data_IF_759992258918
#
_entry.id   IF_759992258918
#
_cell.length_a   1.000
_cell.length_b   1.000
_cell.length_c   1.000
_cell.angle_alpha   90.00
_cell.angle_beta   90.00
_cell.angle_gamma   90.00
#
_symmetry.space_group_name_H-M   'P 1'
#
loop_
_entity.id
_entity.type
_entity.pdbx_description
1 polymer ?
#
# COMPACT_ATOMS: atom_id res chain seq x y z
N UNK A 1 -2.14 -5.86 15.27
CA UNK A 1 -1.50 -7.61 15.80
C UNK A 1 -2.37 -8.32 17.18
N UNK A 2 -2.26 -9.52 16.86
CA UNK A 2 -2.89 -9.87 18.43
C UNK A 2 -1.25 -10.26 19.47
N UNK A 3 -1.92 -10.34 20.88
CA UNK A 3 -1.03 -10.46 21.82
C UNK A 3 0.42 -10.95 21.59
N UNK A 4 -0.09 -12.33 20.88
CA UNK A 4 1.45 -13.06 20.81
C UNK A 4 2.02 -12.76 18.89
N UNK A 5 1.59 -11.41 18.32
CA UNK A 5 2.53 -10.79 17.16
C UNK A 5 1.63 -11.65 16.04
N UNK A 6 0.29 -12.05 15.82
CA UNK A 6 0.15 -12.80 14.62
C UNK A 6 -0.84 -11.11 14.30
N UNK A 7 -0.59 -10.70 12.67
CA UNK A 7 -0.93 -10.14 12.12
C UNK A 7 -2.47 -10.44 11.42
N UNK A 8 -2.46 -11.65 11.38
CA UNK A 8 -3.79 -12.74 10.57
C UNK A 8 -4.32 -13.67 12.13
N UNK A 9 -5.61 -13.80 11.86
CA UNK A 9 -6.50 -15.14 12.99
C UNK A 9 -7.36 -15.89 12.02
N UNK A 10 -6.96 -16.87 12.70
CA UNK A 10 -7.59 -18.01 11.74
C UNK A 10 -7.36 -18.44 10.36
N UNK A 11 -7.11 -17.46 9.64
CA UNK A 11 -6.85 -17.47 8.25
C UNK A 11 -6.58 -16.24 6.91
N UNK A 12 -6.63 -16.69 6.52
CA UNK A 12 -6.07 -15.57 4.97
C UNK A 12 -7.35 -14.01 5.16
N UNK A 13 -7.18 -13.25 4.92
CA UNK A 13 -8.58 -12.42 4.99
C UNK A 13 -9.12 -12.17 5.90
N UNK A 14 -8.56 -12.01 7.19
CA UNK A 14 -8.65 -11.99 8.50
C UNK A 14 -7.94 -10.36 9.19
N UNK A 15 -7.25 -10.35 8.30
CA UNK A 15 -6.58 -8.64 9.04
C UNK A 15 -7.33 -7.54 9.79
N UNK A 16 -8.64 -7.43 9.12
CA UNK A 16 -9.77 -6.70 9.57
C UNK A 16 -10.47 -7.14 10.71
N UNK A 17 -10.11 -8.14 11.45
CA UNK A 17 -11.09 -9.03 12.71
C UNK A 17 -9.73 -8.66 13.81
N UNK A 18 -8.51 -7.48 13.47
CA UNK A 18 -7.85 -7.39 14.39
C UNK A 18 -7.99 -5.74 14.23
N UNK A 19 -8.34 -5.47 16.03
CA UNK A 19 -8.54 -4.03 16.31
C UNK A 19 -9.80 -3.22 16.28
N UNK A 20 -9.96 -2.67 16.94
CA UNK A 20 -11.49 -2.03 17.22
C UNK A 20 -11.99 -1.43 16.67
N UNK A 21 -13.15 -0.75 16.26
CA UNK A 21 -13.88 0.49 15.58
C UNK A 21 -12.83 1.70 15.95
N UNK A 22 -12.03 1.93 16.59
CA UNK A 22 -11.99 3.24 17.18
C UNK A 22 -10.53 2.79 16.73
N UNK A 23 -9.46 1.98 16.31
CA UNK A 23 -8.61 1.46 16.00
C UNK A 23 -8.60 1.61 14.57
N UNK A 24 -9.60 1.06 13.56
CA UNK A 24 -9.75 1.71 12.10
C UNK A 24 -10.19 2.97 12.01
N UNK A 25 -10.87 3.66 12.66
CA UNK A 25 -10.72 5.01 12.41
C UNK A 25 -9.35 5.66 12.68
N UNK A 26 -8.99 5.58 13.28
CA UNK A 26 -7.09 6.04 13.57
C UNK A 26 -6.46 5.54 12.42
N UNK A 27 -6.40 4.24 12.02
CA UNK A 27 -5.96 4.39 11.14
C UNK A 27 -6.21 5.08 9.55
N UNK A 28 -7.29 4.95 9.57
CA UNK A 28 -8.20 6.19 8.40
C UNK A 28 -7.74 7.48 8.67
N UNK A 29 -7.51 7.80 9.85
CA UNK A 29 -7.20 9.69 9.77
C UNK A 29 -5.45 9.43 9.56
N UNK A 30 -4.39 8.72 9.96
CA UNK A 30 -3.28 8.44 9.77
C UNK A 30 -3.03 8.50 8.04
N UNK A 31 -3.41 7.73 7.39
CA UNK A 31 -3.86 7.31 6.30
C UNK A 31 -4.23 8.80 5.41
N UNK A 32 -5.20 9.34 5.93
CA UNK A 32 -5.73 10.57 5.27
C UNK A 32 -4.72 11.79 5.55
N UNK A 33 -3.85 11.86 6.35
CA UNK A 33 -2.34 12.62 6.34
C UNK A 33 -1.56 12.42 5.56
N UNK A 34 -1.45 10.78 4.46
CA UNK A 34 -0.12 10.71 4.08
C UNK A 34 -0.24 11.11 2.71
N UNK A 35 0.80 11.06 1.98
CA UNK A 35 0.59 11.64 0.17
C UNK A 35 0.80 10.29 -0.58
N UNK A 36 0.98 9.09 0.14
CA UNK A 36 0.55 7.77 -0.57
C UNK A 36 -0.05 6.71 0.68
N UNK A 37 -0.28 5.59 0.34
CA UNK A 37 -0.22 4.44 1.42
C UNK A 37 -0.16 3.27 0.40
N UNK A 38 0.86 2.12 1.08
CA UNK A 38 1.61 1.17 0.42
C UNK A 38 0.80 -0.01 0.83
N UNK A 39 0.97 -1.08 -0.02
CA UNK A 39 0.56 -2.41 0.47
C UNK A 39 1.39 -3.61 -0.21
N UNK A 40 1.43 -4.07 1.00
CA UNK A 40 2.24 -5.99 0.41
C UNK A 40 1.47 -6.18 -0.78
N UNK A 41 1.84 -7.65 -1.83
CA UNK A 41 1.51 -8.17 -2.33
C UNK A 41 0.14 -9.02 -1.68
N UNK A 42 0.38 -9.97 -0.47
CA UNK A 42 -0.06 -10.70 0.11
C UNK A 42 -0.99 -10.32 0.93
N UNK A 43 -1.21 -9.03 1.50
CA UNK A 43 -2.26 -8.32 1.84
C UNK A 43 -3.33 -8.14 0.73
N UNK A 44 -3.01 -7.81 -0.80
CA UNK A 44 -3.66 -7.38 -1.59
C UNK A 44 -4.20 -8.94 -1.63
N UNK A 45 -3.87 -10.05 -1.80
CA UNK A 45 -4.52 -10.94 -2.06
C UNK A 45 -5.21 -11.69 -1.49
N UNK A 46 -5.06 -11.89 0.06
CA UNK A 46 -5.72 -12.69 0.92
C UNK A 46 -6.98 -11.01 1.67
N UNK A 47 -6.36 -10.08 1.70
CA UNK A 47 -7.44 -9.28 2.39
C UNK A 47 -8.08 -8.40 0.99
N UNK A 48 -7.46 -7.97 -0.08
CA UNK A 48 -7.77 -7.42 -1.08
C UNK A 48 -8.96 -5.74 -0.96
N UNK A 49 -8.36 -5.32 -0.07
CA UNK A 49 -8.70 -4.02 0.51
C UNK A 49 -9.68 -3.06 -1.11
N UNK A 50 -10.30 -2.72 -0.74
CA UNK A 50 -11.10 -1.92 -2.02
C UNK A 50 -10.29 -0.26 -1.97
N UNK A 51 -10.93 0.19 -3.25
CA UNK A 51 -10.37 1.43 -3.01
C UNK A 51 -11.47 2.33 -1.76
N UNK A 52 -11.01 3.52 -1.07
CA UNK A 52 -11.83 3.71 -0.16
C UNK A 52 -12.45 4.68 -0.96
N UNK A 53 -13.69 4.90 -0.30
CA UNK A 53 -14.90 6.15 -0.38
C UNK A 53 -14.13 7.43 -0.12
N UNK A 54 -14.25 8.52 -1.44
CA UNK A 54 -14.11 9.84 -1.39
C UNK A 54 -14.93 10.99 -0.70
N UNK A 55 -14.70 11.16 0.85
CA UNK A 55 -14.75 11.97 1.50
C UNK A 55 -14.81 13.50 1.02
N UNK A 56 -15.56 14.31 0.08
CA UNK A 56 -15.53 15.66 -0.47
C UNK A 56 -14.42 17.16 0.79
N UNK A 57 -15.03 16.26 1.87
CA UNK A 57 -14.46 17.54 2.90
C UNK A 57 -13.00 17.32 3.45
N UNK A 58 -12.80 15.95 3.52
CA UNK A 58 -11.06 15.47 3.41
C UNK A 58 -10.38 15.58 1.83
N UNK A 59 -10.82 15.40 1.19
CA UNK A 59 -10.54 16.15 -0.24
C UNK A 59 -10.13 17.38 -0.51
N UNK A 60 -10.93 18.47 0.14
CA UNK A 60 -11.39 19.90 -0.06
C UNK A 60 -10.04 20.05 1.52
N UNK A 61 -9.85 19.81 2.25
CA UNK A 61 -8.56 19.73 3.76
C UNK A 61 -7.26 19.58 2.82
N UNK A 62 -7.21 18.24 2.06
CA UNK A 62 -6.14 18.09 1.75
C UNK A 62 -5.40 18.92 0.11
N UNK A 63 -6.07 19.68 -0.43
CA UNK A 63 -5.64 20.52 -1.65
C UNK A 63 -5.85 21.95 -1.20
N UNK A 64 -6.29 21.79 0.57
CA UNK A 64 -5.99 23.62 1.16
C UNK A 64 -4.45 23.34 1.45
N UNK A 65 -3.92 21.97 1.67
CA UNK A 65 -2.82 21.76 2.20
C UNK A 65 -1.53 22.13 0.95
N UNK A 66 -2.08 22.03 -0.53
CA UNK A 66 -1.10 21.64 -1.31
C UNK A 66 -0.67 20.48 -1.99
N UNK A 67 -1.76 19.40 -1.27
CA UNK A 67 -1.59 17.98 -1.60
C UNK A 67 -2.27 17.30 -2.62
N UNK A 68 -2.44 16.21 -3.19
CA UNK A 68 -3.65 15.16 -4.13
C UNK A 68 -4.61 15.46 -3.00
N UNK A 69 -5.58 15.75 -3.66
CA UNK A 69 -6.84 15.40 -3.10
C UNK A 69 -7.26 14.14 -2.41
N UNK A 70 -6.39 12.71 -2.83
CA UNK A 70 -6.49 11.70 -2.49
C UNK A 70 -4.92 11.24 -1.99
N UNK A 71 -4.38 10.51 -0.99
CA UNK A 71 -3.57 9.88 -1.35
C UNK A 71 -3.41 8.97 -2.52
N UNK A 72 -1.69 8.86 -2.65
CA UNK A 72 -1.58 8.20 -3.88
C UNK A 72 -1.69 5.97 -3.23
N UNK A 73 -2.56 5.30 -3.91
CA UNK A 73 -2.22 4.19 -3.95
C UNK A 73 -1.39 2.90 -4.33
N UNK A 74 -0.52 2.70 -3.51
CA UNK A 74 0.75 1.90 -3.83
C UNK A 74 0.74 0.82 -3.75
N UNK A 75 1.32 -0.26 -4.14
CA UNK A 75 1.08 -1.98 -3.84
C UNK A 75 2.77 -2.27 -4.44
N UNK A 76 3.30 -3.18 -4.06
CA UNK A 76 4.56 -3.85 -4.33
C UNK A 76 4.18 -5.47 -4.12
N UNK A 77 4.63 -6.25 -5.63
CA UNK A 77 4.74 -7.47 -5.81
C UNK A 77 5.84 -7.71 -6.84
N UNK A 78 6.29 -8.76 -6.74
CA UNK A 78 7.63 -9.14 -7.48
C UNK A 78 7.23 -9.24 -9.14
N UNK A 79 6.22 -10.41 -8.96
CA UNK A 79 5.37 -10.20 -10.42
C UNK A 79 4.10 -9.69 -10.77
N UNK A 80 4.23 -8.66 -9.95
CA UNK A 80 2.34 -8.36 -10.52
C UNK A 80 1.27 -9.60 -10.53
N UNK A 81 1.78 -10.82 -9.73
CA UNK A 81 0.60 -11.86 -9.90
C UNK A 81 -0.43 -11.75 -8.93
N UNK A 82 -1.40 -11.81 -9.82
CA UNK A 82 -3.08 -11.53 -8.79
C UNK A 82 -4.25 -12.55 -9.40
N UNK A 83 -4.61 -13.23 -8.13
CA UNK A 83 -5.64 -14.35 -9.00
C UNK A 83 -6.91 -13.03 -9.63
N UNK A 84 -6.97 -12.21 -9.23
CA UNK A 84 -7.77 -11.47 -9.30
C UNK A 84 -7.46 -9.74 -9.41
N UNK A 85 -7.72 -8.65 -9.92
CA UNK A 85 -6.93 -7.35 -9.81
C UNK A 85 -7.82 -7.19 -8.67
N UNK A 86 -6.49 -6.55 -7.60
CA UNK A 86 -6.58 -5.82 -6.79
C UNK A 86 -7.44 -4.81 -6.60
N UNK A 87 -8.52 -4.78 -5.62
CA UNK A 87 -9.75 -3.66 -5.56
C UNK A 87 -9.43 -2.12 -5.43
N UNK A 88 -8.14 -2.10 -5.67
CA UNK A 88 -7.34 -0.56 -5.18
C UNK A 88 -7.31 -0.45 -6.46
N UNK A 89 -7.19 -0.91 -7.59
CA UNK A 89 -7.11 -0.47 -8.63
C UNK A 89 -8.51 0.11 -9.15
N UNK A 90 -9.23 0.06 -8.90
CA UNK A 90 -10.63 0.77 -9.27
C UNK A 90 -10.44 2.27 -9.26
N UNK A 91 -9.38 2.82 -8.32
CA UNK A 91 -8.72 3.66 -8.49
C UNK A 91 -8.46 4.57 -10.03
N UNK A 92 -7.83 3.60 -10.92
CA UNK A 92 -6.91 3.80 -12.03
C UNK A 92 -5.84 4.11 -11.98
N UNK A 93 -5.73 4.27 -12.86
CA UNK A 93 -3.60 4.80 -13.11
C UNK A 93 -3.09 6.05 -12.44
N UNK A 94 -4.12 7.29 -12.74
CA UNK A 94 -3.77 8.41 -12.02
C UNK A 94 -3.85 8.12 -10.82
N UNK A 95 -4.22 7.42 -9.99
CA UNK A 95 -4.42 7.48 -8.28
C UNK A 95 -4.03 5.86 -7.82
N UNK A 96 -3.50 4.92 -8.80
CA UNK A 96 -2.52 3.99 -8.15
C UNK A 96 -1.21 3.89 -8.80
N UNK A 97 -0.91 2.75 -7.67
CA UNK A 97 1.02 2.46 -8.59
C UNK A 97 0.70 0.90 -8.09
N UNK A 98 1.54 0.83 -9.14
CA UNK A 98 2.41 -1.19 -8.72
C UNK A 98 3.87 -1.15 -9.17
N UNK A 99 4.31 -1.40 -8.09
CA UNK A 99 5.96 -1.87 -8.16
C UNK A 99 6.22 -3.01 -8.16
N UNK A 100 6.78 -3.42 -9.56
CA UNK A 100 7.67 -4.92 -9.79
C UNK A 100 8.38 -5.08 -10.23
N UNK A 101 8.93 -5.89 -10.35
CA UNK A 101 10.74 -5.92 -10.41
C UNK A 101 10.53 -6.19 -12.11
N UNK A 102 11.71 -6.06 -12.85
CA UNK A 102 11.96 -6.52 -14.42
C UNK A 102 11.58 -7.65 -14.59
N UNK A 103 11.86 -9.07 -13.96
CA UNK A 103 11.37 -10.72 -14.59
C UNK A 103 10.09 -10.09 -14.68
N UNK A 104 9.10 -9.36 -14.85
CA UNK A 104 7.80 -9.46 -14.55
C UNK A 104 7.20 -9.56 -15.97
N UNK A 105 6.89 -10.64 -16.06
CA UNK A 105 6.39 -10.90 -18.10
C UNK A 105 5.55 -9.50 -18.43
N UNK A 106 5.99 -9.75 -19.84
CA UNK A 106 5.80 -8.24 -21.05
C UNK A 106 3.92 -8.36 -20.29
N UNK A 107 3.69 -9.16 -21.25
CA UNK A 107 2.25 -9.33 -21.17
C UNK A 107 1.47 -9.01 -19.53
N UNK A 108 1.85 -9.31 -18.46
CA UNK A 108 1.52 -9.20 -17.38
C UNK A 108 1.34 -6.94 -17.10
N UNK A 109 2.57 -6.86 -17.65
CA UNK A 109 2.66 -5.38 -17.18
C UNK A 109 1.66 -4.68 -18.27
N UNK A 110 1.07 -5.11 -19.37
CA UNK A 110 0.61 -4.78 -20.33
C UNK A 110 -0.89 -4.99 -19.70
N UNK A 111 -1.19 -5.93 -19.35
CA UNK A 111 -2.13 -6.04 -18.71
C UNK A 111 -3.05 -5.32 -17.73
N UNK A 112 -1.56 -4.75 -16.78
CA UNK A 112 -1.70 -4.13 -15.26
C UNK A 112 -1.86 -2.91 -15.64
N UNK A 113 -1.37 -2.09 -16.80
CA UNK A 113 -0.82 -0.51 -17.35
C UNK A 113 -2.65 0.14 -17.84
N UNK A 114 -3.24 -0.88 -18.19
CA UNK A 114 -4.52 0.11 -18.34
C UNK A 114 -5.50 0.54 -16.47
N UNK A 115 -5.01 -0.54 -15.79
CA UNK A 115 -5.88 -0.49 -14.35
C UNK A 115 -4.63 0.64 -13.91
N UNK A 116 -3.62 0.48 -13.47
CA UNK A 116 -2.74 0.96 -12.32
C UNK A 116 -1.28 1.67 -13.02
N UNK A 117 -0.63 2.51 -12.58
CA UNK A 117 0.58 2.63 -13.44
C UNK A 117 1.86 1.50 -12.31
N UNK A 118 2.26 1.49 -13.48
CA UNK A 118 2.86 -0.05 -13.43
C UNK A 118 4.71 0.39 -13.34
N UNK A 119 5.12 0.54 -12.35
CA UNK A 119 6.72 1.59 -11.79
C UNK A 119 7.60 -0.60 -11.92
N UNK A 120 8.75 -1.07 -13.04
CA UNK A 120 8.98 -2.41 -13.27
C UNK A 120 10.82 -1.75 -12.67
N UNK A 121 11.30 -2.38 -11.49
CA UNK A 121 12.47 -1.70 -10.86
C UNK A 121 13.54 -3.24 -10.00
N UNK A 122 14.45 -3.56 -10.67
CA UNK A 122 15.22 -4.08 -10.43
C UNK A 122 15.10 -5.61 -10.91
N UNK A 123 15.63 -6.68 -10.48
CA UNK A 123 16.34 -7.97 -11.59
C UNK A 123 15.21 -8.73 -11.44
N UNK A 124 15.03 -9.43 -9.74
CA UNK A 124 14.36 -10.40 -9.40
C UNK A 124 13.13 -9.92 -8.55
N UNK A 125 13.38 -9.14 -7.89
CA UNK A 125 12.57 -8.48 -6.40
C UNK A 125 12.58 -6.47 -6.72
N UNK A 126 12.02 -6.22 -6.31
CA UNK A 126 11.99 -4.20 -6.27
C UNK A 126 12.82 -4.04 -5.33
N UNK A 127 13.92 -3.33 -5.35
CA UNK A 127 14.57 -2.99 -4.36
C UNK A 127 14.25 -1.93 -3.81
N UNK A 128 13.37 -1.82 -2.31
CA UNK A 128 12.79 -0.81 -1.52
C UNK A 128 13.59 0.15 -1.15
N UNK A 129 14.48 0.66 -1.38
CA UNK A 129 14.96 1.61 -1.26
C UNK A 129 14.93 2.71 -2.50
N UNK A 130 15.43 1.98 -3.62
CA UNK A 130 14.64 2.64 -5.07
C UNK A 130 13.67 3.01 -5.76
N UNK A 131 12.59 2.25 -5.09
CA UNK A 131 11.26 2.49 -4.80
C UNK A 131 10.82 3.57 -4.15
N UNK A 132 11.17 3.90 -2.75
CA UNK A 132 11.38 5.21 -1.92
C UNK A 132 11.60 6.16 -2.69
N UNK A 133 13.04 6.12 -3.61
CA UNK A 133 13.29 6.91 -4.30
C UNK A 133 12.48 7.52 -5.26
N UNK A 134 11.92 6.43 -6.17
CA UNK A 134 11.25 6.87 -7.00
C UNK A 134 9.81 7.65 -6.28
N UNK A 135 9.37 6.87 -5.25
CA UNK A 135 7.94 7.49 -4.24
C UNK A 135 8.34 9.09 -4.43
N UNK A 136 9.88 9.54 -3.42
CA UNK A 136 10.41 10.86 -3.67
C UNK A 136 10.74 11.69 -4.60
N UNK A 137 10.79 11.24 -5.98
CA UNK A 137 11.34 12.23 -6.65
C UNK A 137 10.46 12.15 -8.12
N UNK A 138 10.12 11.07 -8.44
CA UNK A 138 9.25 10.78 -9.39
C UNK A 138 7.79 11.13 -9.10
N UNK A 139 7.23 10.31 -7.94
CA UNK A 139 5.89 10.50 -7.58
C UNK A 139 5.42 12.05 -6.64
N UNK A 140 6.53 12.39 -6.03
CA UNK A 140 6.55 13.39 -5.31
C UNK A 140 5.94 13.58 -3.55
N UNK A 141 6.07 12.07 -3.44
CA UNK A 141 5.23 11.41 -2.30
C UNK A 141 6.10 11.71 -0.95
N UNK A 142 6.10 12.28 0.19
CA UNK A 142 6.93 13.09 1.17
C UNK A 142 6.18 12.46 2.41
N UNK A 143 5.25 11.75 2.67
CA UNK A 143 4.80 10.72 3.67
C UNK A 143 4.26 9.78 3.10
N UNK A 144 4.32 8.59 3.41
CA UNK A 144 3.77 7.31 3.16
C UNK A 144 4.09 6.08 4.15
N UNK A 145 2.80 5.93 3.89
CA UNK A 145 1.75 4.75 5.38
C UNK A 145 1.71 3.33 4.48
N UNK A 146 3.01 2.73 5.35
CA UNK A 146 3.34 1.29 4.98
C UNK A 146 1.98 0.76 5.79
N UNK A 147 0.65 0.43 4.74
CA UNK A 147 0.34 -0.90 6.11
C UNK A 147 0.60 -2.18 5.79
N UNK A 148 1.62 -2.42 4.54
CA UNK A 148 2.71 -3.61 4.85
C UNK A 148 1.61 -4.83 4.51
N UNK A 149 1.70 -6.01 5.08
CA UNK A 149 2.08 -7.23 4.82
C UNK A 149 3.01 -7.63 5.77
N UNK A 150 2.93 -8.45 6.72
CA UNK A 150 4.09 -8.91 7.64
C UNK A 150 5.50 -9.56 6.68
N UNK A 151 5.96 -9.75 5.44
CA UNK A 151 7.39 -9.91 4.69
C UNK A 151 7.52 -8.21 4.31
N UNK A 152 6.67 -7.31 4.06
CA UNK A 152 7.05 -6.02 3.31
C UNK A 152 7.55 -5.29 4.44
N UNK A 153 6.66 -5.20 5.96
CA UNK A 153 7.17 -4.76 7.55
C UNK A 153 7.99 -5.51 7.58
N UNK A 154 8.49 -6.81 7.80
CA UNK A 154 9.97 -7.39 7.90
C UNK A 154 11.18 -6.70 7.38
N UNK A 155 11.32 -6.66 6.11
CA UNK A 155 12.02 -5.88 5.01
C UNK A 155 12.00 -5.02 5.26
N UNK A 156 11.30 -3.86 5.32
CA UNK A 156 11.30 -2.19 5.25
C UNK A 156 11.79 -2.10 7.04
N UNK A 157 11.59 -2.81 7.98
CA UNK A 157 11.92 -2.45 9.40
C UNK A 157 13.65 -2.99 9.26
N UNK A 158 14.22 -4.25 8.66
CA UNK A 158 15.62 -4.85 8.53
C UNK A 158 16.36 -4.20 7.46
N UNK A 159 16.09 -3.35 6.55
CA UNK A 159 16.89 -2.37 5.82
C UNK A 159 16.84 -0.96 6.37
N UNK A 160 15.82 -0.02 7.86
CA UNK A 160 15.95 0.77 8.75
C UNK A 160 15.60 2.20 7.82
N UNK A 161 14.31 1.69 6.79
CA UNK A 161 13.58 2.40 6.10
C UNK A 161 12.37 3.13 6.36
N UNK A 162 12.03 2.61 7.98
CA UNK A 162 10.85 2.93 8.92
C UNK A 162 11.30 4.39 9.85
N UNK A 163 10.53 5.21 10.03
CA UNK A 163 10.75 6.35 10.79
C UNK A 163 10.26 6.01 11.87
N UNK A 164 8.53 5.62 11.60
CA UNK A 164 8.22 5.65 12.99
C UNK A 164 7.17 4.28 12.83
N UNK A 165 6.49 3.47 13.64
CA UNK A 165 5.90 2.29 13.96
C UNK A 165 4.72 2.60 14.79
N UNK A 166 3.54 2.85 14.54
CA UNK A 166 2.10 2.52 14.73
C UNK A 166 1.62 1.39 14.77
N UNK A 167 1.95 1.09 16.55
CA UNK A 167 1.23 -0.28 17.11
C UNK A 167 -0.25 -0.72 17.55
N UNK A 168 -1.35 -1.52 16.87
CA UNK A 168 -2.25 -1.86 17.61
C UNK A 168 -1.96 -2.77 18.47
N UNK A 169 -2.02 -3.26 19.56
CA UNK A 169 -2.27 -4.72 20.23
C UNK A 169 -3.63 -5.25 20.52
N UNK A 170 -4.58 -6.14 19.45
CA UNK A 170 -5.33 -6.70 20.27
C UNK A 170 -5.35 -7.67 21.09
N UNK A 171 -6.43 -7.56 22.30
CA UNK A 171 -6.46 -8.71 23.29
C UNK A 171 -6.72 -10.06 22.67
#
# INVERSE_FOLDING_TARGET
>A
MTLDGKVVIGGPGTTRLIGSRMDHYLMTRIEAQCDAVLFGATLLREDNPGYPWHDEARQARRVARGVRAEPLWAAVSTLGAFPTPPRMFEGGPDRTALFVSNATPPETLEALASQTTVIARGEHEVPLEEMLHVFRHDLGVRTLCCLGGAALNARMLALGLVDEVFVTIAP
#
